data_IF_430841163751
#
_entry.id   IF_430841163751
#
_cell.length_a   1.000
_cell.length_b   1.000
_cell.length_c   1.000
_cell.angle_alpha   90.00
_cell.angle_beta   90.00
_cell.angle_gamma   90.00
#
_symmetry.space_group_name_H-M   'P 1'
#
loop_
_entity.id
_entity.type
_entity.pdbx_description
1 polymer ?
#
# COMPACT_ATOMS: atom_id res chain seq x y z
N UNK A 1 33.60 5.40 17.98
CA UNK A 1 33.12 6.69 17.82
C UNK A 1 31.44 5.99 17.14
N UNK A 2 31.66 5.42 16.51
CA UNK A 2 29.97 4.60 15.71
C UNK A 2 29.51 4.08 17.16
N UNK A 3 29.66 3.29 17.90
CA UNK A 3 28.99 2.84 19.86
C UNK A 3 28.64 3.87 20.41
N UNK A 4 29.03 5.44 20.21
CA UNK A 4 28.54 6.39 21.04
C UNK A 4 27.38 7.52 19.89
N UNK A 5 27.37 7.16 18.89
CA UNK A 5 26.64 7.56 17.95
C UNK A 5 24.88 6.72 18.31
N UNK A 6 25.15 5.15 18.18
CA UNK A 6 23.68 4.84 18.06
C UNK A 6 23.57 4.19 19.80
N UNK A 7 24.35 4.49 20.98
CA UNK A 7 23.80 4.99 22.43
C UNK A 7 23.06 6.47 22.44
N UNK A 8 23.17 7.27 21.63
CA UNK A 8 22.82 8.19 21.66
C UNK A 8 21.45 8.44 20.70
N UNK A 9 21.67 7.73 19.80
CA UNK A 9 19.97 7.41 18.92
C UNK A 9 18.98 6.90 19.74
N UNK A 10 19.49 5.67 20.51
CA UNK A 10 19.03 4.99 21.57
C UNK A 10 18.58 5.46 22.68
N UNK A 11 19.11 6.83 23.00
CA UNK A 11 19.02 7.81 24.49
C UNK A 11 17.47 8.51 23.98
N UNK A 12 17.89 9.09 22.51
CA UNK A 12 17.11 10.14 21.63
C UNK A 12 15.63 9.53 21.39
N UNK A 13 15.56 7.95 21.25
CA UNK A 13 14.76 7.42 20.35
C UNK A 13 13.89 7.07 21.98
N UNK A 14 13.85 6.81 23.14
CA UNK A 14 13.33 6.90 24.45
C UNK A 14 12.63 8.18 24.42
N UNK A 15 13.48 9.46 24.48
CA UNK A 15 13.34 10.63 24.90
C UNK A 15 11.80 10.63 24.15
N UNK A 16 11.36 10.20 23.37
CA UNK A 16 10.54 10.47 21.96
C UNK A 16 9.41 9.71 22.03
N UNK A 17 9.63 8.90 23.07
CA UNK A 17 8.27 7.73 23.37
C UNK A 17 8.26 6.66 22.42
N UNK A 18 9.36 5.88 21.25
CA UNK A 18 9.87 5.13 21.23
C UNK A 18 9.49 4.10 21.79
N UNK A 19 8.72 2.98 21.74
CA UNK A 19 8.59 1.95 22.59
C UNK A 19 9.90 0.71 22.13
N UNK A 20 9.84 0.41 21.11
CA UNK A 20 10.90 -0.45 20.19
C UNK A 20 11.72 -0.11 19.23
N UNK A 21 12.85 0.15 19.38
CA UNK A 21 14.10 0.87 18.57
C UNK A 21 15.09 0.07 18.28
N UNK A 22 14.85 -0.76 17.03
CA UNK A 22 16.28 -1.81 16.45
C UNK A 22 17.15 -0.86 15.33
N UNK A 23 18.29 -0.74 16.21
CA UNK A 23 19.37 -0.10 15.53
C UNK A 23 20.64 -0.87 15.07
N UNK A 24 20.81 -1.16 13.76
CA UNK A 24 21.81 -2.21 13.14
C UNK A 24 22.88 -0.78 12.57
N UNK A 25 24.01 -1.74 11.98
CA UNK A 25 25.28 -1.01 11.78
C UNK A 25 25.66 -0.66 10.35
N UNK A 26 26.22 -0.04 9.57
CA UNK A 26 25.79 0.87 8.45
C UNK A 26 26.69 -0.13 7.60
N UNK A 27 26.34 -1.16 6.44
CA UNK A 27 26.70 -1.75 5.74
C UNK A 27 27.01 -1.21 4.77
N UNK A 28 28.38 -1.09 3.86
CA UNK A 28 28.20 -0.63 2.63
C UNK A 28 27.73 -0.73 1.35
N UNK A 29 26.53 -1.59 1.39
CA UNK A 29 25.94 -1.66 0.48
C UNK A 29 24.16 -2.47 1.77
N UNK A 30 23.83 -1.46 1.50
CA UNK A 30 22.14 -1.46 2.30
C UNK A 30 21.01 -1.32 1.34
N UNK A 31 20.59 -2.31 0.46
CA UNK A 31 19.07 -1.90 -0.02
C UNK A 31 17.74 -1.91 0.67
N UNK A 32 18.34 -2.44 1.49
CA UNK A 32 16.65 -1.92 2.59
C UNK A 32 16.11 -0.44 3.36
N UNK A 33 15.26 -0.11 3.30
CA UNK A 33 14.26 0.95 2.94
C UNK A 33 15.30 1.55 4.53
N UNK A 34 16.03 2.78 4.88
CA UNK A 34 16.72 2.94 5.87
C UNK A 34 15.95 3.57 6.98
N UNK A 35 14.47 3.79 6.72
CA UNK A 35 13.80 4.45 8.53
C UNK A 35 12.65 3.41 7.66
N UNK A 36 12.22 2.59 8.75
CA UNK A 36 10.59 2.30 9.02
C UNK A 36 9.89 2.81 10.24
N UNK A 37 9.13 3.20 10.08
CA UNK A 37 7.61 3.33 11.35
C UNK A 37 6.54 2.86 11.04
N UNK A 38 6.69 1.75 12.20
CA UNK A 38 5.33 1.25 12.61
C UNK A 38 4.28 1.93 13.70
N UNK A 39 2.86 1.87 12.86
CA UNK A 39 2.05 2.52 13.94
C UNK A 39 1.14 1.86 14.48
N UNK A 40 1.28 0.92 15.69
CA UNK A 40 0.18 -0.01 16.50
C UNK A 40 -0.58 0.58 17.30
N UNK A 41 -1.74 -0.17 17.20
CA UNK A 41 -3.14 0.44 18.30
C UNK A 41 -4.31 -0.47 18.18
N UNK A 42 -5.37 0.01 18.95
CA UNK A 42 -6.48 -0.69 18.38
C UNK A 42 -7.74 -0.10 17.76
N UNK A 43 -7.94 0.99 17.33
CA UNK A 43 -8.37 1.54 16.76
C UNK A 43 -8.09 1.86 15.00
N UNK A 44 -8.44 1.44 14.20
CA UNK A 44 -8.24 1.31 12.82
C UNK A 44 -8.37 2.71 12.03
N UNK A 45 -9.31 3.61 12.25
CA UNK A 45 -9.62 4.75 11.71
C UNK A 45 -8.22 5.70 12.32
N UNK A 46 -8.54 6.09 14.05
CA UNK A 46 -6.98 6.51 14.13
C UNK A 46 -5.70 6.15 14.20
N UNK A 47 -5.33 5.37 13.47
CA UNK A 47 -4.14 4.36 12.58
C UNK A 47 -4.34 5.26 11.07
N UNK A 48 -5.13 5.15 10.82
CA UNK A 48 -5.08 5.25 9.59
C UNK A 48 -4.64 6.98 9.44
N UNK A 49 -5.68 7.76 10.03
CA UNK A 49 -5.23 9.41 10.40
C UNK A 49 -3.84 9.69 10.73
N UNK A 50 -3.87 8.96 11.78
CA UNK A 50 -2.44 8.93 12.35
C UNK A 50 -1.09 8.68 11.04
N UNK A 51 -1.10 7.74 10.59
CA UNK A 51 -0.51 7.05 9.38
C UNK A 51 -0.60 8.28 8.70
N UNK A 52 -1.61 9.23 7.74
CA UNK A 52 -1.88 9.76 6.87
C UNK A 52 -1.13 11.18 7.40
N UNK A 53 -0.90 11.82 8.53
CA UNK A 53 -0.63 12.92 9.08
C UNK A 53 1.01 12.89 8.86
N UNK A 54 1.30 11.48 9.04
CA UNK A 54 2.91 11.37 9.56
C UNK A 54 3.66 10.96 7.96
N UNK A 55 2.69 10.54 7.79
CA UNK A 55 3.53 10.34 5.89
C UNK A 55 3.38 12.03 5.07
N UNK A 56 1.88 13.07 5.40
CA UNK A 56 2.27 14.34 5.10
C UNK A 56 3.65 15.10 5.41
N UNK A 57 3.68 15.18 6.55
CA UNK A 57 4.96 15.54 7.72
C UNK A 57 5.72 15.44 7.03
N UNK A 58 6.42 14.23 6.75
CA UNK A 58 7.41 13.07 6.08
C UNK A 58 7.50 13.72 4.27
N UNK A 59 6.82 14.33 4.28
CA UNK A 59 6.39 14.51 2.51
C UNK A 59 6.60 16.18 2.27
N UNK A 60 6.70 16.67 4.10
CA UNK A 60 6.97 17.81 3.67
C UNK A 60 8.58 18.39 4.05
N UNK A 61 9.00 17.44 4.63
CA UNK A 61 10.70 17.56 5.00
C UNK A 61 11.40 17.47 3.98
N UNK A 62 12.72 18.29 3.93
CA UNK A 62 13.18 18.09 2.85
C UNK A 62 14.70 17.25 2.82
N UNK A 63 14.16 16.46 4.24
CA UNK A 63 15.16 15.85 4.50
C UNK A 63 14.57 13.95 4.22
N UNK A 64 13.87 14.10 3.60
CA UNK A 64 13.17 12.23 3.22
C UNK A 64 12.90 12.06 2.04
N UNK A 65 13.36 11.27 0.49
CA UNK A 65 13.16 10.85 -0.47
C UNK A 65 12.08 9.65 -0.43
N UNK A 66 11.05 9.82 -1.57
CA UNK A 66 10.40 8.77 -1.99
C UNK A 66 9.44 7.83 -0.43
N UNK A 67 9.00 8.69 0.25
CA UNK A 67 8.14 8.22 0.90
C UNK A 67 7.23 7.66 0.48
N UNK A 68 7.08 6.29 0.74
CA UNK A 68 5.71 5.61 0.59
C UNK A 68 4.92 5.19 2.47
N UNK A 69 3.98 4.42 1.87
CA UNK A 69 3.26 4.80 3.01
C UNK A 69 1.97 3.49 2.41
N UNK A 70 1.88 2.22 3.26
CA UNK A 70 0.71 1.34 3.20
C UNK A 70 -0.60 1.55 3.88
N UNK A 71 -0.83 2.61 4.14
CA UNK A 71 -2.23 3.32 4.20
C UNK A 71 -2.37 3.48 3.50
N UNK A 72 -1.77 4.10 2.00
CA UNK A 72 -2.12 4.36 0.69
C UNK A 72 -3.48 3.48 0.50
N UNK A 73 -4.61 3.97 0.54
CA UNK A 73 -5.92 2.98 -0.07
C UNK A 73 -5.80 1.94 -0.39
N UNK A 74 -6.03 0.87 0.25
CA UNK A 74 -6.88 -0.92 0.13
C UNK A 74 -7.40 -0.75 -1.42
N UNK A 75 -6.55 -1.53 -2.39
CA UNK A 75 -7.39 -1.41 -3.55
C UNK A 75 -8.83 -1.87 -3.39
N UNK A 76 -9.67 -0.69 -3.82
CA UNK A 76 -11.25 -0.82 -4.03
C UNK A 76 -11.29 -2.00 -4.59
N UNK A 77 -12.16 -2.73 -3.44
CA UNK A 77 -12.84 -4.07 -4.08
C UNK A 77 -14.18 -4.42 -3.77
N UNK A 78 -14.52 -4.35 -5.66
CA UNK A 78 -16.05 -5.08 -5.74
C UNK A 78 -16.79 -6.33 -5.57
N UNK A 79 -17.67 -6.41 -4.67
CA UNK A 79 -18.27 -7.73 -4.66
C UNK A 79 -19.22 -8.01 -5.27
N UNK A 80 -19.67 -8.45 -6.30
CA UNK A 80 -21.07 -8.59 -6.85
C UNK A 80 -21.55 -9.90 -6.52
N UNK A 81 -22.95 -9.93 -5.37
CA UNK A 81 -23.13 -10.96 -4.93
C UNK A 81 -24.37 -12.05 -5.76
N UNK A 82 -24.08 -12.78 -6.74
CA UNK A 82 -25.16 -12.87 -7.87
C UNK A 82 -26.27 -13.92 -6.61
N UNK A 83 -27.40 -13.35 -7.37
CA UNK A 83 -28.96 -14.49 -6.62
C UNK A 83 -28.89 -15.12 -7.42
N UNK A 84 -28.71 -16.59 -6.78
CA UNK A 84 -28.87 -17.52 -8.38
C UNK A 84 -30.20 -18.65 -7.96
N UNK A 85 -31.11 -17.99 -7.59
CA UNK A 85 -32.45 -18.46 -7.91
C UNK A 85 -33.11 -17.99 -9.33
N UNK A 86 -32.48 -16.79 -9.13
CA UNK A 86 -33.27 -15.75 -9.85
C UNK A 86 -32.34 -15.78 -11.38
N UNK A 87 -31.07 -15.96 -11.33
CA UNK A 87 -30.14 -16.40 -12.46
C UNK A 87 -31.09 -17.65 -13.42
N UNK A 88 -30.95 -18.88 -12.19
CA UNK A 88 -31.05 -19.83 -13.27
C UNK A 88 -33.02 -19.88 -13.21
N UNK A 89 -33.64 -18.97 -12.74
CA UNK A 89 -34.83 -18.96 -13.56
C UNK A 89 -35.04 -18.14 -14.83
N UNK A 90 -34.10 -17.64 -15.43
CA UNK A 90 -33.69 -16.94 -16.52
C UNK A 90 -33.05 -17.88 -17.17
N UNK A 91 -32.87 -18.98 -17.07
CA UNK A 91 -31.89 -20.36 -17.60
C UNK A 91 -30.18 -19.93 -17.55
N UNK A 92 -29.62 -18.55 -17.07
CA UNK A 92 -28.34 -17.91 -16.87
C UNK A 92 -27.77 -19.19 -15.80
N UNK A 93 -26.41 -19.39 -15.97
CA UNK A 93 -26.01 -19.81 -15.25
C UNK A 93 -24.84 -19.09 -14.91
N UNK A 94 -24.46 -18.82 -13.23
CA UNK A 94 -23.49 -17.86 -12.72
C UNK A 94 -22.33 -17.95 -13.48
N UNK A 95 -21.48 -18.71 -14.24
CA UNK A 95 -20.92 -18.36 -14.73
C UNK A 95 -20.99 -17.56 -15.99
N UNK A 96 -22.37 -17.99 -17.16
CA UNK A 96 -22.26 -16.75 -18.14
C UNK A 96 -22.54 -15.13 -17.35
N UNK A 97 -23.06 -15.25 -16.21
CA UNK A 97 -23.23 -13.96 -15.64
C UNK A 97 -22.11 -13.37 -15.02
N UNK A 98 -20.91 -14.17 -14.44
CA UNK A 98 -19.71 -13.32 -14.28
C UNK A 98 -18.85 -12.85 -15.41
N UNK A 99 -19.09 -13.42 -16.52
CA UNK A 99 -18.61 -13.42 -17.57
C UNK A 99 -18.81 -12.21 -18.49
N UNK A 100 -19.94 -11.86 -18.25
CA UNK A 100 -20.40 -10.65 -18.72
C UNK A 100 -19.93 -9.43 -18.31
N UNK A 101 -20.51 -9.55 -16.24
CA UNK A 101 -19.71 -8.61 -15.91
C UNK A 101 -18.46 -8.16 -15.99
N UNK A 102 -17.62 -9.49 -16.02
CA UNK A 102 -16.24 -8.91 -15.81
C UNK A 102 -15.68 -8.55 -17.39
N UNK A 103 -16.76 -8.70 -18.08
CA UNK A 103 -16.35 -7.86 -20.09
C UNK A 103 -16.87 -6.35 -19.58
N UNK A 104 -18.28 -6.17 -19.17
CA UNK A 104 -18.17 -5.02 -18.77
C UNK A 104 -18.04 -4.12 -17.83
N UNK A 105 -17.44 -4.79 -16.80
CA UNK A 105 -16.20 -3.69 -15.46
C UNK A 105 -14.53 -3.78 -16.57
N UNK A 106 -14.08 -4.91 -17.17
CA UNK A 106 -12.85 -4.35 -17.26
C UNK A 106 -12.72 -3.76 -18.88
N UNK A 107 -13.98 -3.85 -19.34
CA UNK A 107 -14.16 -3.02 -20.75
C UNK A 107 -12.89 -4.41 -21.81
N UNK A 108 -13.42 -4.50 -23.09
CA UNK A 108 -12.81 -5.27 -23.86
C UNK A 108 -11.17 -5.29 -24.44
N UNK A 109 -10.39 -5.52 -23.54
CA UNK A 109 -8.96 -5.57 -24.07
C UNK A 109 -9.10 -6.25 -25.60
N UNK A 110 -9.13 -5.43 -26.29
CA UNK A 110 -8.67 -6.04 -27.69
C UNK A 110 -7.23 -6.42 -28.27
N UNK A 111 -6.67 -5.93 -27.86
CA UNK A 111 -4.97 -6.52 -28.13
C UNK A 111 -3.94 -5.46 -27.00
N UNK A 112 -2.34 -6.57 -26.53
CA UNK A 112 -1.44 -6.04 -26.39
C UNK A 112 -0.41 -5.41 -27.18
N UNK A 113 0.09 -3.99 -27.18
CA UNK A 113 0.88 -3.88 -27.78
C UNK A 113 2.53 -3.61 -26.87
N UNK A 114 3.15 -4.06 -26.99
CA UNK A 114 4.39 -4.05 -25.91
C UNK A 114 5.65 -2.98 -26.84
N UNK A 115 5.48 -1.48 -26.39
CA UNK A 115 6.82 -0.81 -27.35
C UNK A 115 7.22 -0.38 -26.19
N UNK A 116 8.65 -0.43 -25.71
CA UNK A 116 9.78 0.13 -24.88
C UNK A 116 9.35 0.93 -23.73
N UNK A 117 9.24 0.11 -22.72
CA UNK A 117 9.20 0.22 -21.18
C UNK A 117 8.48 1.35 -20.67
N UNK A 118 7.56 1.49 -21.41
CA UNK A 118 6.08 2.32 -21.12
C UNK A 118 4.48 1.81 -21.10
N UNK A 119 4.36 0.94 -20.07
CA UNK A 119 2.77 0.63 -20.13
C UNK A 119 2.05 2.16 -20.20
N UNK A 120 1.18 2.15 -21.12
CA UNK A 120 0.32 3.58 -20.93
C UNK A 120 -1.32 2.78 -21.66
N UNK A 121 -1.99 2.67 -20.36
CA UNK A 121 -3.37 1.97 -20.93
C UNK A 121 -4.12 3.39 -21.71
N UNK A 122 -5.00 3.02 -22.73
CA UNK A 122 -5.71 3.82 -23.27
C UNK A 122 -7.00 3.07 -22.99
N UNK A 123 -8.12 3.63 -23.02
CA UNK A 123 -9.31 3.34 -22.76
C UNK A 123 -10.24 4.16 -24.32
N UNK A 124 -10.88 3.34 -24.38
CA UNK A 124 -11.94 3.74 -25.43
C UNK A 124 -13.52 3.68 -24.79
#
# INVERSE_FOLDING_TARGET
EEARLMNAMRVTAAELGVNDATFARPALLNFSTPLEVEIAGYDLAHLQQAGRSLTAAMRASDRFADVKSTVETGQPEIQIRFDQERAAALGLSTRQIADQVVRKVRGEVATRYSFRDRKIDVLV
#
